data_IF_930270049726
#
_entry.id   IF_930270049726
#
_cell.length_a   1.000
_cell.length_b   1.000
_cell.length_c   1.000
_cell.angle_alpha   90.00
_cell.angle_beta   90.00
_cell.angle_gamma   90.00
#
_symmetry.space_group_name_H-M   'P 1'
#
loop_
_entity.id
_entity.type
_entity.pdbx_description
1 polymer ?
#
# COMPACT_ATOMS: atom_id res chain seq x y z
N UNK A 1 28.92 -4.25 -20.70
CA UNK A 1 28.76 -4.58 -19.31
C UNK A 1 27.43 -4.25 -19.76
N UNK A 2 26.66 -5.07 -19.15
CA UNK A 2 25.25 -5.34 -19.14
C UNK A 2 25.56 -5.02 -17.20
N UNK A 3 24.99 -3.52 -17.11
CA UNK A 3 24.56 -3.55 -16.14
C UNK A 3 22.90 -4.57 -15.21
N UNK A 4 23.21 -5.16 -14.51
CA UNK A 4 22.43 -6.11 -13.86
C UNK A 4 21.26 -4.87 -13.11
N UNK A 5 19.97 -4.91 -13.49
CA UNK A 5 19.28 -4.41 -12.56
C UNK A 5 18.91 -5.09 -11.54
N UNK A 6 19.52 -4.86 -10.16
CA UNK A 6 19.30 -5.33 -8.87
C UNK A 6 17.52 -5.24 -8.95
N UNK A 7 16.64 -6.16 -9.50
CA UNK A 7 14.97 -5.95 -8.94
C UNK A 7 15.11 -5.88 -7.04
N UNK A 8 14.60 -4.69 -6.73
CA UNK A 8 14.76 -4.71 -4.89
C UNK A 8 14.39 -5.82 -4.34
N UNK A 9 14.56 -6.09 -3.84
CA UNK A 9 13.87 -7.47 -3.15
C UNK A 9 12.58 -6.95 -2.69
N UNK A 10 11.77 -7.83 -3.27
CA UNK A 10 9.79 -6.97 -2.95
C UNK A 10 9.38 -7.77 -1.67
N UNK A 11 10.05 -6.90 -0.57
CA UNK A 11 9.17 -6.67 0.57
C UNK A 11 7.66 -6.69 0.27
N UNK A 12 6.75 -6.89 -0.29
CA UNK A 12 5.35 -6.50 -0.89
C UNK A 12 4.57 -6.72 0.57
N UNK A 13 4.67 -5.80 1.08
CA UNK A 13 3.50 -5.38 1.67
C UNK A 13 2.03 -4.68 1.11
N UNK A 14 1.45 -5.97 0.80
CA UNK A 14 0.24 -5.82 -0.27
C UNK A 14 -0.53 -4.31 -0.48
N UNK A 15 -0.31 -3.27 0.86
CA UNK A 15 -0.98 -1.85 0.87
C UNK A 15 0.60 -1.21 1.11
N UNK A 16 1.25 -1.97 2.10
CA UNK A 16 2.19 -0.39 2.75
C UNK A 16 3.68 -0.54 0.97
N UNK A 17 4.14 0.37 0.78
CA UNK A 17 5.05 0.66 -0.42
C UNK A 17 6.19 1.94 0.31
N UNK A 18 7.55 1.45 0.75
CA UNK A 18 8.16 2.03 0.95
C UNK A 18 9.36 1.20 0.45
N UNK A 19 10.49 2.45 0.24
CA UNK A 19 11.62 2.18 -0.75
C UNK A 19 11.41 1.99 -2.36
N UNK A 20 10.08 1.86 -2.51
CA UNK A 20 9.86 1.39 -4.33
C UNK A 20 10.42 2.85 -5.30
N UNK A 21 10.72 4.32 -5.12
CA UNK A 21 11.83 5.17 -6.05
C UNK A 21 12.49 5.63 -5.46
N UNK A 22 13.59 5.15 -4.26
CA UNK A 22 14.60 5.19 -3.76
C UNK A 22 15.94 6.16 -4.82
N UNK A 23 15.91 5.73 -6.39
CA UNK A 23 16.51 6.48 -6.87
C UNK A 23 16.43 7.56 -7.19
N UNK A 24 15.06 8.15 -6.95
CA UNK A 24 14.72 9.92 -7.56
C UNK A 24 14.89 10.51 -6.21
N UNK A 25 16.01 9.98 -5.24
CA UNK A 25 16.50 10.55 -3.99
C UNK A 25 17.68 11.43 -4.27
N UNK A 26 18.25 10.63 -6.11
CA UNK A 26 19.64 11.68 -5.81
C UNK A 26 19.23 13.16 -7.07
N UNK A 27 17.41 13.50 -7.66
CA UNK A 27 17.34 14.44 -7.94
C UNK A 27 16.28 15.30 -7.26
N UNK A 28 16.63 15.28 -5.51
CA UNK A 28 15.80 15.65 -4.84
C UNK A 28 16.11 17.28 -5.06
N UNK A 29 17.46 17.82 -5.56
CA UNK A 29 17.84 19.03 -5.36
C UNK A 29 16.78 19.79 -6.77
N UNK A 30 16.23 18.96 -7.53
CA UNK A 30 15.31 19.90 -8.23
C UNK A 30 13.56 19.96 -8.22
N UNK A 31 13.95 19.48 -7.07
CA UNK A 31 12.27 19.24 -6.28
C UNK A 31 11.90 20.37 -5.41
N UNK A 32 10.89 20.97 -5.10
CA UNK A 32 10.47 21.75 -3.85
C UNK A 32 10.19 20.96 -2.62
N UNK A 33 11.12 21.54 -1.50
CA UNK A 33 10.86 20.46 -0.27
C UNK A 33 9.88 21.31 0.56
N UNK A 34 8.96 20.21 1.09
CA UNK A 34 7.47 20.31 1.32
C UNK A 34 7.71 19.86 2.74
N UNK A 35 6.77 20.68 4.24
CA UNK A 35 6.60 19.55 5.05
C UNK A 35 4.96 19.78 5.57
N UNK A 36 4.57 18.77 4.92
CA UNK A 36 3.39 18.39 5.83
C UNK A 36 2.71 18.13 6.97
N UNK A 37 2.22 19.15 7.85
CA UNK A 37 2.05 17.90 9.23
C UNK A 37 0.61 17.29 9.41
N UNK A 38 0.32 16.57 10.06
CA UNK A 38 -0.34 15.56 9.88
C UNK A 38 -1.39 15.99 10.03
N UNK A 39 -2.63 15.23 8.77
CA UNK A 39 -4.02 15.96 8.12
C UNK A 39 -4.86 15.05 8.95
N UNK A 40 -5.81 15.79 9.24
CA UNK A 40 -7.59 14.61 9.14
C UNK A 40 -8.13 14.78 8.19
N UNK A 41 -7.86 15.98 6.89
CA UNK A 41 -8.37 16.55 5.84
C UNK A 41 -7.90 15.44 4.66
N UNK A 42 -8.51 14.99 3.76
CA UNK A 42 -8.16 14.07 2.60
C UNK A 42 -7.95 15.30 1.89
N UNK A 43 -6.57 15.45 1.17
CA UNK A 43 -5.85 15.72 -0.31
C UNK A 43 -6.24 15.63 -1.50
N UNK A 44 -7.06 16.18 -2.40
CA UNK A 44 -7.54 15.61 -3.63
C UNK A 44 -6.09 15.69 -4.26
N UNK A 45 -6.27 14.53 -5.63
CA UNK A 45 -4.83 14.60 -6.62
C UNK A 45 -5.06 15.24 -7.49
N UNK A 46 -3.96 15.88 -7.80
CA UNK A 46 -3.69 16.96 -9.21
C UNK A 46 -2.93 16.61 -10.04
N UNK A 47 -3.16 17.24 -11.23
CA UNK A 47 -2.76 16.83 -12.25
C UNK A 47 -0.92 17.59 -12.84
N UNK A 48 -1.18 18.80 -11.78
CA UNK A 48 0.12 19.44 -11.95
C UNK A 48 1.54 19.04 -10.88
N UNK A 49 1.30 17.82 -10.04
CA UNK A 49 3.07 18.17 -9.76
C UNK A 49 2.77 16.49 -8.80
N UNK A 50 3.70 15.71 -8.70
CA UNK A 50 3.97 14.34 -7.50
C UNK A 50 4.67 14.94 -6.68
N UNK A 51 4.78 14.30 -5.99
CA UNK A 51 5.51 14.11 -4.66
C UNK A 51 6.31 12.84 -4.76
N UNK A 52 7.34 12.71 -3.90
CA UNK A 52 8.73 11.74 -3.88
C UNK A 52 8.56 12.15 -1.62
N UNK A 53 8.50 11.41 -0.83
CA UNK A 53 8.72 11.02 0.44
C UNK A 53 9.96 10.95 0.80
N UNK A 54 10.35 11.89 1.69
CA UNK A 54 11.98 11.39 2.29
C UNK A 54 11.45 10.96 3.91
N UNK A 55 10.65 11.31 4.40
CA UNK A 55 9.94 11.11 6.03
C UNK A 55 8.53 11.09 6.15
N UNK A 56 8.18 10.17 6.89
CA UNK A 56 6.52 10.43 7.43
C UNK A 56 5.90 9.43 6.19
N UNK A 57 4.70 9.30 6.37
CA UNK A 57 3.45 8.45 5.84
C UNK A 57 2.23 9.61 5.21
N UNK A 58 1.75 9.13 4.05
CA UNK A 58 0.40 9.13 3.36
C UNK A 58 -0.26 8.09 3.18
N UNK A 59 -1.53 8.63 3.64
CA UNK A 59 -2.39 7.25 2.95
C UNK A 59 -3.17 7.84 1.28
N UNK A 60 -3.54 6.30 0.59
CA UNK A 60 -4.38 6.86 -0.14
C UNK A 60 -5.74 6.62 -0.14
N UNK A 61 -6.78 7.24 -0.33
CA UNK A 61 -7.76 6.89 0.06
C UNK A 61 -9.18 6.63 -1.42
N UNK A 62 -10.73 6.25 -1.22
CA UNK A 62 -10.90 6.58 -2.54
C UNK A 62 -12.39 6.82 -1.79
N UNK A 63 -12.72 8.14 -2.63
CA UNK A 63 -14.21 8.33 -1.28
C UNK A 63 -15.23 7.58 -2.58
N UNK A 64 -16.50 6.83 -2.17
CA UNK A 64 -17.43 5.92 -3.05
C UNK A 64 -18.30 7.38 -3.15
N UNK A 65 -19.48 7.11 -4.11
CA UNK A 65 -20.63 8.00 -3.81
C UNK A 65 -21.37 7.93 -3.01
N UNK A 66 -21.20 7.37 -1.57
CA UNK A 66 -22.22 7.74 -0.92
C UNK A 66 -21.10 8.50 0.45
N UNK A 67 -20.19 9.15 0.01
CA UNK A 67 -19.39 9.61 0.50
C UNK A 67 -17.95 9.33 1.82
N UNK A 68 -18.24 7.61 1.64
CA UNK A 68 -17.34 6.85 2.48
C UNK A 68 -15.90 6.35 2.14
N UNK A 69 -14.90 6.85 2.89
CA UNK A 69 -13.40 6.56 2.30
C UNK A 69 -12.52 5.38 2.37
N UNK A 70 -12.45 4.72 1.46
CA UNK A 70 -12.22 3.55 1.51
C UNK A 70 -10.38 3.30 1.66
N UNK A 71 -9.98 2.88 2.32
CA UNK A 71 -8.18 2.93 2.37
C UNK A 71 -7.91 2.21 1.22
N UNK A 72 -6.83 2.43 0.30
CA UNK A 72 -6.13 1.59 -1.03
C UNK A 72 -4.95 1.19 -0.84
N UNK A 73 -3.94 2.10 -0.04
CA UNK A 73 -2.80 1.90 0.15
C UNK A 73 -1.73 3.01 0.53
N UNK A 74 -0.89 2.73 1.32
CA UNK A 74 0.10 3.32 2.09
C UNK A 74 1.53 3.81 1.56
N UNK A 75 1.85 5.17 1.40
CA UNK A 75 3.13 5.31 0.94
C UNK A 75 3.81 6.13 2.19
N UNK A 76 4.80 4.98 2.07
CA UNK A 76 6.39 5.41 3.24
C UNK A 76 7.42 6.49 2.49
N UNK A 77 8.52 6.43 3.68
CA UNK A 77 10.03 6.62 3.19
C UNK A 77 10.15 6.59 1.86
N UNK A 78 10.73 6.83 0.77
CA UNK A 78 11.35 6.49 -0.56
C UNK A 78 10.61 6.03 -1.62
N UNK A 79 9.08 6.63 -1.56
CA UNK A 79 7.93 6.42 -2.49
C UNK A 79 7.23 7.78 -3.17
N UNK A 80 7.38 7.51 -4.55
CA UNK A 80 6.33 8.71 -4.71
C UNK A 80 4.66 8.39 -4.61
N UNK A 81 3.64 9.06 -4.38
CA UNK A 81 2.49 9.48 -4.58
C UNK A 81 1.88 10.33 -5.95
N UNK A 82 1.18 10.54 -6.05
CA UNK A 82 0.33 10.80 -6.98
C UNK A 82 0.86 11.14 -8.54
N UNK A 83 1.81 10.37 -8.66
CA UNK A 83 2.21 10.15 -10.13
C UNK A 83 1.39 9.44 -11.47
N UNK A 84 0.45 8.85 -10.76
CA UNK A 84 -0.52 8.68 -11.63
C UNK A 84 -1.46 9.13 -12.37
N UNK A 85 -2.12 10.33 -11.57
CA UNK A 85 -2.66 11.30 -11.88
C UNK A 85 -1.58 12.16 -13.16
N UNK A 86 -0.60 12.92 -12.93
CA UNK A 86 0.25 13.24 -13.68
C UNK A 86 0.50 12.32 -14.78
N UNK A 87 0.79 10.89 -15.20
CA UNK A 87 1.12 10.33 -16.10
C UNK A 87 -0.57 9.93 -16.85
N UNK A 88 -1.39 9.87 -16.51
CA UNK A 88 -2.58 9.98 -17.00
C UNK A 88 -3.29 11.21 -17.65
N UNK A 89 -3.02 12.87 -17.02
CA UNK A 89 -3.75 13.70 -16.91
C UNK A 89 -4.50 13.82 -17.02
N UNK A 90 -5.56 12.35 -15.62
CA UNK A 90 -6.56 12.97 -15.42
C UNK A 90 -6.51 12.92 -13.75
N UNK A 91 -7.51 14.42 -13.60
CA UNK A 91 -7.68 14.55 -12.14
C UNK A 91 -8.68 13.48 -11.58
N UNK A 92 -8.39 11.62 -11.31
CA UNK A 92 -8.78 10.73 -10.47
C UNK A 92 -9.50 11.69 -8.91
N UNK A 93 -10.86 12.36 -9.98
CA UNK A 93 -11.56 12.85 -8.83
C UNK A 93 -12.00 11.96 -7.23
N UNK A 94 -12.25 11.33 -7.65
CA UNK A 94 -11.83 10.24 -5.83
C UNK A 94 -11.23 10.01 -5.26
N UNK A 95 -10.01 9.94 -6.15
CA UNK A 95 -8.70 9.66 -5.42
C UNK A 95 -8.17 11.06 -4.14
N UNK A 96 -8.04 10.57 -2.84
CA UNK A 96 -7.47 11.60 -2.07
C UNK A 96 -6.49 10.65 -1.49
N UNK A 97 -5.47 12.11 -0.98
CA UNK A 97 -4.47 11.72 -0.03
C UNK A 97 -4.36 12.20 1.21
N UNK A 98 -4.15 11.29 2.30
CA UNK A 98 -4.27 12.15 3.85
C UNK A 98 -2.98 11.58 4.35
N UNK A 99 -2.38 13.00 4.96
CA UNK A 99 -0.85 12.72 5.82
C UNK A 99 -1.25 12.12 7.24
N UNK A 100 -0.84 11.01 7.16
CA UNK A 100 -1.00 10.32 8.71
C UNK A 100 -0.04 10.28 9.50
N UNK A 101 1.20 11.37 9.27
CA UNK A 101 1.90 11.88 10.54
C UNK A 101 2.91 12.67 9.59
N UNK A 102 3.69 13.71 10.86
CA UNK A 102 4.45 14.42 9.88
C UNK A 102 5.35 13.95 8.81
N UNK A 103 5.02 14.80 7.80
CA UNK A 103 5.80 13.77 6.29
C UNK A 103 6.69 15.18 5.58
N UNK A 104 7.83 14.51 5.53
CA UNK A 104 8.81 15.41 4.56
C UNK A 104 8.67 14.90 3.14
N UNK A 105 8.11 15.88 2.21
CA UNK A 105 8.61 15.01 0.66
C UNK A 105 9.27 16.61 -0.21
N UNK A 106 9.30 16.24 -1.54
CA UNK A 106 9.92 17.58 -2.52
C UNK A 106 8.84 16.87 -3.43
N UNK A 107 8.64 17.88 -4.03
CA UNK A 107 7.56 18.55 -4.64
C UNK A 107 8.48 18.28 -6.21
N UNK A 108 7.81 17.83 -6.99
CA UNK A 108 8.15 17.75 -8.62
C UNK A 108 6.75 18.42 -9.05
N UNK A 109 7.43 19.11 -10.49
CA UNK A 109 6.10 19.55 -11.39
C UNK A 109 5.68 18.40 -12.43
N UNK A 110 4.79 18.20 -12.91
CA UNK A 110 4.59 17.32 -13.79
C UNK A 110 5.24 17.20 -15.24
N UNK A 111 5.58 18.48 -16.15
CA UNK A 111 6.36 18.84 -16.29
C UNK A 111 7.75 18.03 -16.61
N UNK A 112 8.20 17.53 -15.68
CA UNK A 112 9.19 17.01 -15.48
C UNK A 112 9.37 15.83 -16.21
N UNK A 113 8.64 14.93 -15.86
CA UNK A 113 8.25 13.31 -16.39
C UNK A 113 7.99 13.41 -17.93
N UNK A 114 7.31 14.65 -18.48
CA UNK A 114 7.01 15.08 -19.97
C UNK A 114 8.37 15.09 -20.58
N UNK A 115 9.38 15.99 -19.97
CA UNK A 115 10.42 16.30 -20.66
C UNK A 115 11.47 15.44 -21.31
N UNK A 116 11.57 15.37 -22.44
CA UNK A 116 12.41 14.22 -23.48
C UNK A 116 14.01 14.60 -23.03
N UNK A 117 14.33 16.02 -22.54
CA UNK A 117 15.78 16.12 -21.64
C UNK A 117 16.38 15.64 -20.60
N UNK A 118 15.02 15.15 -19.80
CA UNK A 118 14.95 14.73 -18.54
C UNK A 118 15.02 13.01 -18.82
N UNK A 119 14.14 12.67 -19.69
CA UNK A 119 14.03 11.37 -19.94
C UNK A 119 15.58 11.06 -20.43
N UNK A 120 15.98 11.26 -21.39
CA UNK A 120 17.28 11.17 -21.67
C UNK A 120 18.53 11.23 -20.81
N UNK A 121 18.35 12.28 -20.31
CA UNK A 121 19.20 12.39 -18.55
C UNK A 121 19.59 11.53 -17.62
N UNK A 122 18.07 10.68 -17.37
CA UNK A 122 18.00 9.97 -16.12
C UNK A 122 16.36 9.04 -16.68
N UNK A 123 17.17 8.35 -17.54
CA UNK A 123 16.16 6.99 -17.90
C UNK A 123 16.07 6.00 -17.33
N UNK A 124 16.62 5.50 -16.12
CA UNK A 124 16.58 4.84 -14.74
C UNK A 124 15.47 5.11 -14.10
N UNK A 125 15.42 6.86 -13.98
CA UNK A 125 14.37 7.06 -12.84
C UNK A 125 13.13 6.91 -14.21
N UNK A 126 12.59 7.16 -15.01
CA UNK A 126 11.68 6.71 -15.79
C UNK A 126 11.20 5.44 -15.47
N UNK A 127 11.99 4.69 -16.05
CA UNK A 127 12.08 3.41 -15.89
C UNK A 127 11.83 2.65 -13.97
N UNK A 128 12.18 2.95 -13.10
CA UNK A 128 11.90 2.92 -12.10
C UNK A 128 10.71 3.37 -12.07
N UNK A 129 9.96 4.52 -12.41
CA UNK A 129 8.47 5.09 -11.69
C UNK A 129 7.66 4.34 -12.74
N UNK A 130 8.02 3.88 -13.86
CA UNK A 130 7.37 2.39 -14.72
C UNK A 130 6.82 1.46 -13.59
N UNK A 131 7.95 1.06 -13.26
CA UNK A 131 8.29 -0.39 -12.31
C UNK A 131 7.43 -0.37 -10.97
N UNK A 132 7.46 1.43 -10.46
CA UNK A 132 6.97 0.82 -9.29
C UNK A 132 5.64 1.56 -9.56
N UNK A 133 4.44 1.88 -10.42
CA UNK A 133 3.55 1.99 -10.69
C UNK A 133 3.21 0.85 -10.79
N UNK A 134 3.73 -0.39 -11.67
CA UNK A 134 3.30 -1.36 -12.09
C UNK A 134 3.17 -2.23 -10.80
N UNK A 135 3.94 -2.12 -9.82
CA UNK A 135 4.31 -3.05 -8.68
C UNK A 135 2.80 -2.40 -7.70
N UNK A 136 2.58 -0.82 -7.76
CA UNK A 136 1.55 -0.45 -7.24
C UNK A 136 0.23 -0.82 -7.64
N UNK A 137 0.28 -0.96 -9.01
CA UNK A 137 -1.11 -1.80 -9.87
C UNK A 137 -1.21 -2.98 -9.65
N UNK A 138 -0.26 -4.21 -9.32
CA UNK A 138 -0.30 -5.37 -9.35
C UNK A 138 -1.12 -5.54 -7.98
N UNK A 139 -0.37 -5.45 -7.27
CA UNK A 139 -0.98 -5.21 -5.67
C UNK A 139 -2.29 -4.73 -5.45
N UNK A 140 -2.68 -3.70 -5.59
CA UNK A 140 -4.25 -3.56 -5.86
C UNK A 140 -4.78 -3.82 -6.59
N UNK A 141 -4.54 -5.11 -7.64
CA UNK A 141 -5.38 -6.24 -7.87
C UNK A 141 -5.35 -7.30 -7.22
N UNK A 142 -4.34 -7.54 -6.45
CA UNK A 142 -4.19 -8.62 -5.88
C UNK A 142 -5.27 -8.49 -4.63
N UNK A 143 -5.30 -7.16 -3.94
CA UNK A 143 -5.84 -6.97 -2.42
C UNK A 143 -7.77 -6.80 -3.25
N UNK A 144 -7.89 -6.43 -4.40
CA UNK A 144 -9.06 -6.28 -5.26
C UNK A 144 -9.66 -7.55 -5.36
N UNK A 145 -8.82 -8.71 -5.84
CA UNK A 145 -9.74 -9.93 -6.45
C UNK A 145 -9.36 -11.00 -5.43
N UNK A 146 -8.02 -11.26 -4.77
CA UNK A 146 -7.62 -11.92 -3.99
C UNK A 146 -7.85 -12.09 -2.67
N UNK A 147 -8.37 -11.09 -1.89
CA UNK A 147 -8.35 -10.55 -0.41
C UNK A 147 -9.85 -9.82 -0.36
N UNK A 148 -10.50 -9.53 -0.95
CA UNK A 148 -12.05 -9.21 -0.63
C UNK A 148 -12.95 -10.15 -1.32
N UNK A 149 -12.87 -11.39 -1.44
CA UNK A 149 -13.62 -12.42 -1.98
C UNK A 149 -13.96 -12.88 -0.84
N UNK A 150 -15.09 -13.46 -1.39
CA UNK A 150 -15.42 -14.56 0.19
C UNK A 150 -15.92 -13.91 1.39
N UNK A 151 -15.91 -14.84 2.76
CA UNK A 151 -16.49 -14.79 4.05
C UNK A 151 -15.36 -13.81 4.32
N UNK A 152 -16.38 -12.80 5.46
CA UNK A 152 -14.85 -11.83 6.40
C UNK A 152 -14.02 -12.77 6.80
N UNK A 153 -13.97 -13.92 7.28
CA UNK A 153 -13.06 -14.59 8.20
C UNK A 153 -11.84 -15.09 6.56
N UNK A 154 -12.57 -15.63 5.71
CA UNK A 154 -11.12 -16.10 4.41
C UNK A 154 -11.04 -15.01 4.15
N UNK A 155 -11.39 -13.45 3.91
CA UNK A 155 -10.62 -12.19 3.94
C UNK A 155 -9.65 -12.12 4.85
N UNK A 156 -9.60 -12.02 5.76
CA UNK A 156 -8.96 -11.74 7.35
C UNK A 156 -7.65 -12.63 7.05
N UNK A 157 -8.27 -14.51 6.79
CA UNK A 157 -7.10 -15.16 6.72
C UNK A 157 -6.22 -14.95 5.33
N UNK A 158 -6.84 -14.63 4.55
CA UNK A 158 -5.86 -14.28 2.85
C UNK A 158 -5.27 -12.93 2.94
N UNK A 159 -5.67 -11.86 4.09
CA UNK A 159 -4.75 -10.81 4.59
C UNK A 159 -3.81 -11.53 5.35
N UNK A 160 -3.19 -12.05 6.37
CA UNK A 160 -2.20 -12.62 6.95
C UNK A 160 -1.41 -13.55 6.58
N UNK A 161 -1.72 -14.41 5.71
CA UNK A 161 -1.31 -15.14 4.78
C UNK A 161 -0.67 -14.59 3.92
N UNK A 162 -0.69 -13.75 3.17
CA UNK A 162 0.38 -13.09 2.06
C UNK A 162 1.15 -11.59 2.76
N UNK A 163 0.55 -11.28 4.10
CA UNK A 163 1.66 -10.65 4.93
C UNK A 163 2.55 -11.04 5.22
N UNK A 164 2.40 -12.40 5.43
CA UNK A 164 3.64 -13.57 6.14
C UNK A 164 4.26 -13.51 5.24
N UNK A 165 3.79 -13.80 3.89
CA UNK A 165 4.32 -14.39 2.63
C UNK A 165 5.41 -13.45 2.30
N UNK A 166 4.96 -11.77 2.35
CA UNK A 166 5.74 -10.72 2.13
C UNK A 166 6.66 -10.39 3.14
N UNK A 167 7.02 -11.20 4.08
CA UNK A 167 7.54 -11.36 5.42
C UNK A 167 8.63 -12.29 5.47
N UNK A 168 8.69 -13.01 4.44
CA UNK A 168 9.46 -14.73 4.35
C UNK A 168 8.92 -15.70 4.89
N UNK A 169 7.67 -15.43 4.73
CA UNK A 169 6.88 -16.75 6.10
C UNK A 169 7.07 -16.67 7.20
N UNK A 170 7.38 -15.46 7.51
CA UNK A 170 7.65 -14.95 9.25
C UNK A 170 6.14 -15.40 10.08
N UNK A 171 6.49 -15.99 11.10
CA UNK A 171 5.06 -15.96 12.34
C UNK A 171 5.05 -14.32 13.03
N UNK A 172 5.92 -13.59 13.19
CA UNK A 172 5.72 -12.47 13.54
C UNK A 172 6.08 -11.11 12.52
N UNK A 173 5.63 -10.20 12.25
CA UNK A 173 5.55 -9.50 11.27
C UNK A 173 5.26 -7.36 11.68
N UNK A 174 5.34 -6.88 11.23
CA UNK A 174 4.93 -5.70 11.51
C UNK A 174 3.41 -5.29 10.53
N UNK A 175 2.04 -4.62 11.24
CA UNK A 175 1.55 -4.32 10.59
C UNK A 175 1.31 -2.86 10.21
N UNK A 176 1.39 -1.93 11.19
CA UNK A 176 1.39 -0.36 10.97
C UNK A 176 0.44 -0.14 10.56
N UNK A 177 -1.33 -0.43 10.85
CA UNK A 177 -2.32 0.38 11.16
C UNK A 177 -3.22 -0.16 11.94
N UNK A 178 -4.22 0.53 11.90
CA UNK A 178 -5.41 0.61 12.99
C UNK A 178 -6.40 -0.68 12.90
N UNK A 179 -7.30 -1.25 13.39
CA UNK A 179 -8.53 -2.59 13.18
C UNK A 179 -8.83 -1.81 12.17
N UNK A 180 -9.32 -0.18 12.47
CA UNK A 180 -10.34 0.71 11.49
C UNK A 180 -10.04 0.51 9.82
N UNK A 181 -8.69 0.55 9.75
CA UNK A 181 -7.79 0.52 8.61
C UNK A 181 -7.95 -0.71 7.75
N UNK A 182 -7.96 -1.84 8.63
CA UNK A 182 -7.75 -2.74 8.38
C UNK A 182 -9.25 -3.58 7.91
N UNK A 183 -10.07 -3.29 8.78
CA UNK A 183 -11.61 -3.25 7.71
C UNK A 183 -12.12 -2.42 6.77
N UNK A 184 -11.80 -1.35 6.87
CA UNK A 184 -11.33 -0.73 5.33
C UNK A 184 -11.11 -1.11 4.11
N UNK A 185 -9.70 -1.48 4.13
CA UNK A 185 -8.74 -2.31 3.13
C UNK A 185 -9.57 -3.91 3.10
N UNK A 186 -9.86 -4.23 3.35
CA UNK A 186 -11.02 -5.63 3.50
C UNK A 186 -12.25 -5.67 3.25
N UNK A 187 -12.88 -4.22 3.21
CA UNK A 187 -13.86 -4.38 3.02
C UNK A 187 -15.14 -4.64 4.11
N UNK A 188 -15.15 -4.92 4.85
CA UNK A 188 -15.61 -5.35 6.12
C UNK A 188 -15.96 -4.42 6.80
N UNK A 189 -17.20 -5.02 7.58
CA UNK A 189 -17.69 -4.15 9.23
C UNK A 189 -16.68 -4.39 9.91
N UNK A 190 -16.19 -2.90 10.91
CA UNK A 190 -15.62 -3.32 11.90
C UNK A 190 -15.55 -4.68 13.04
N UNK A 191 -17.14 -4.80 13.21
CA UNK A 191 -17.28 -6.03 13.91
C UNK A 191 -17.70 -7.37 13.50
N UNK A 192 -17.18 -6.79 12.00
CA UNK A 192 -16.72 -8.25 11.72
C UNK A 192 -15.61 -8.70 11.65
N UNK A 193 -14.83 -7.79 11.42
CA UNK A 193 -13.40 -7.81 11.86
C UNK A 193 -13.10 -8.18 13.00
N UNK A 194 -13.63 -7.84 14.25
CA UNK A 194 -13.67 -7.94 15.50
C UNK A 194 -13.89 -9.43 16.02
N UNK A 195 -15.03 -10.07 15.30
CA UNK A 195 -15.29 -11.22 15.65
C UNK A 195 -14.02 -12.35 14.84
N UNK A 196 -13.76 -12.12 13.49
CA UNK A 196 -12.43 -12.95 13.00
C UNK A 196 -11.60 -13.37 14.13
N UNK A 197 -10.97 -11.91 14.30
CA UNK A 197 -9.77 -11.91 15.17
C UNK A 197 -10.09 -12.73 16.45
N UNK A 198 -11.00 -12.48 16.81
CA UNK A 198 -11.45 -13.59 18.38
C UNK A 198 -11.43 -14.60 17.85
N UNK A 199 -12.23 -15.26 16.48
CA UNK A 199 -12.34 -16.35 16.52
C UNK A 199 -10.64 -17.51 16.31
N UNK A 200 -9.88 -16.87 15.46
CA UNK A 200 -8.91 -16.60 15.05
C UNK A 200 -7.80 -17.08 16.55
N UNK A 201 -8.32 -16.04 17.38
CA UNK A 201 -7.69 -16.53 19.21
C UNK A 201 -7.91 -17.83 19.30
N UNK A 202 -9.28 -17.39 19.91
CA UNK A 202 -9.95 -19.26 20.03
C UNK A 202 -9.33 -20.41 19.42
N UNK A 203 -9.33 -20.33 17.94
CA UNK A 203 -8.41 -21.52 17.30
C UNK A 203 -6.99 -21.55 17.43
N UNK A 204 -6.47 -20.79 17.95
CA UNK A 204 -4.93 -20.72 18.55
C UNK A 204 -3.82 -20.10 17.67
N UNK A 205 -4.68 -19.58 16.22
CA UNK A 205 -3.90 -19.18 15.44
C UNK A 205 -3.36 -17.74 15.37
N UNK A 206 -4.21 -17.07 16.11
CA UNK A 206 -3.37 -15.35 16.33
C UNK A 206 -3.05 -15.58 18.00
N UNK A 207 -1.50 -15.26 17.47
CA UNK A 207 -1.35 -14.91 19.48
C UNK A 207 -1.33 -13.09 19.94
N UNK A 208 -0.79 -12.54 18.77
CA UNK A 208 -0.95 -11.21 19.07
C UNK A 208 -1.57 -10.63 17.64
N UNK A 209 -2.49 -9.32 18.12
CA UNK A 209 -2.73 -8.47 17.23
C UNK A 209 -2.91 -6.79 17.69
N UNK A 210 -1.47 -6.34 17.35
CA UNK A 210 -1.30 -4.71 17.86
C UNK A 210 -1.39 -3.45 16.49
N UNK A 211 -1.20 -3.05 16.84
CA UNK A 211 -1.37 -1.76 15.64
C UNK A 211 -0.32 -1.60 14.76
N UNK A 212 1.01 -2.27 15.49
CA UNK A 212 2.41 -2.73 15.54
C UNK A 212 3.08 -3.80 14.94
N UNK A 213 2.18 -4.79 14.92
CA UNK A 213 2.87 -6.45 15.31
C UNK A 213 1.76 -6.84 14.87
N UNK A 214 1.87 -7.80 14.14
CA UNK A 214 0.79 -9.31 14.19
C UNK A 214 2.09 -10.44 14.73
N UNK A 215 1.54 -11.33 15.48
CA UNK A 215 1.74 -12.47 15.73
C UNK A 215 0.98 -13.98 15.47
N UNK A 216 1.38 -15.10 14.50
CA UNK A 216 0.65 -15.87 14.25
C UNK A 216 1.45 -16.94 15.01
N UNK A 217 0.77 -18.02 15.35
CA UNK A 217 1.52 -19.25 16.28
C UNK A 217 2.16 -20.57 14.98
N UNK A 218 1.22 -20.57 14.56
CA UNK A 218 1.83 -21.96 13.17
C UNK A 218 0.69 -21.07 11.78
N UNK A 219 1.82 -20.81 10.79
CA UNK A 219 1.06 -20.92 9.23
C UNK A 219 0.55 -21.93 8.84
N UNK A 220 0.60 -23.22 8.87
CA UNK A 220 -0.16 -24.56 8.47
C UNK A 220 -1.49 -24.45 8.60
N UNK A 221 -1.78 -24.21 10.02
CA UNK A 221 -2.84 -24.10 10.69
C UNK A 221 -3.69 -22.93 9.94
N UNK A 222 -3.29 -21.64 9.57
CA UNK A 222 -3.94 -20.54 8.92
C UNK A 222 -4.28 -21.36 7.30
N UNK A 223 -3.36 -21.58 7.14
CA UNK A 223 -3.46 -22.31 5.66
C UNK A 223 -4.72 -23.14 5.62
N UNK A 224 -4.57 -24.33 6.41
CA UNK A 224 -6.06 -25.01 6.65
C UNK A 224 -7.69 -24.19 6.52
N UNK A 225 -7.19 -23.76 7.87
CA UNK A 225 -8.25 -22.96 8.04
C UNK A 225 -9.03 -21.65 6.49
N UNK A 226 -8.16 -21.82 5.56
CA UNK A 226 -8.04 -21.35 4.56
C UNK A 226 -9.21 -21.85 3.40
N UNK A 227 -8.13 -22.76 3.33
CA UNK A 227 -8.74 -24.19 2.63
C UNK A 227 -9.92 -24.69 2.78
N UNK A 228 -10.46 -24.94 4.33
CA UNK A 228 -11.81 -24.97 4.74
C UNK A 228 -12.65 -24.07 4.39
N UNK A 229 -12.25 -22.78 4.34
CA UNK A 229 -13.43 -21.20 3.91
C UNK A 229 -13.68 -21.27 2.51
N UNK A 230 -12.53 -21.41 1.85
CA UNK A 230 -12.45 -21.67 0.27
C UNK A 230 -13.63 -22.51 -0.12
N UNK A 231 -13.41 -24.26 0.18
CA UNK A 231 -14.44 -25.18 -0.37
C UNK A 231 -15.98 -25.18 0.00
N UNK A 232 -15.77 -23.92 1.27
CA UNK A 232 -17.40 -23.94 1.46
C UNK A 232 -18.08 -22.86 0.86
N UNK A 233 -17.13 -21.91 -0.55
CA UNK A 233 -17.61 -21.13 -1.26
C UNK A 233 -18.25 -21.73 -2.06
N UNK A 234 -17.41 -23.15 -2.58
CA UNK A 234 -17.15 -23.27 -3.94
C UNK A 234 -18.30 -24.45 -3.87
N UNK A 235 -18.53 -24.79 -3.04
CA UNK A 235 -19.95 -26.16 -2.43
C UNK A 235 -20.67 -25.58 -2.18
#
# INVERSE_FOLDING_TARGET
MTAEIQMPQQHIAIIFHSGLHEPWREIVHMGTHLVFPRSHYNHQATTDCFYFIDKGRVRLTYTNAAGEDHVVMFFGKGCIFNETSVITGDEATMACFRVLERTEAYRFPSSLIHDAEFARQYPHLILNMLLGTATKFSNLFSVSFLIKHGTPLARVCRFLRQLSRSHNNAKAFPLDMTQLELASVLDIHRVSLFRCLQQLRELGILVRFSRHEIELSELDQLEKLLEEQEEAEWG
#
